data_IF_384879321970
#
_entry.id   IF_384879321970
#
_cell.length_a   1.000
_cell.length_b   1.000
_cell.length_c   1.000
_cell.angle_alpha   90.00
_cell.angle_beta   90.00
_cell.angle_gamma   90.00
#
_symmetry.space_group_name_H-M   'P 1'
#
loop_
_entity.id
_entity.type
_entity.pdbx_description
1 polymer ?
#
# COMPACT_ATOMS: atom_id res chain seq x y z
N UNK A 1 -19.98 10.02 -27.10
CA UNK A 1 -20.17 8.76 -27.41
C UNK A 1 -20.98 8.12 -27.52
N UNK A 2 -22.69 8.48 -27.22
CA UNK A 2 -23.97 7.56 -27.91
C UNK A 2 -23.65 7.43 -29.21
N UNK A 3 -23.71 7.96 -30.07
CA UNK A 3 -23.49 7.59 -31.97
C UNK A 3 -22.31 6.28 -31.90
N UNK A 4 -21.41 6.51 -31.11
CA UNK A 4 -20.04 5.32 -31.14
C UNK A 4 -20.49 3.75 -30.59
N UNK A 5 -21.31 3.93 -29.35
CA UNK A 5 -21.98 2.97 -28.83
C UNK A 5 -22.90 2.20 -29.53
N UNK A 6 -23.57 2.88 -30.16
CA UNK A 6 -24.79 2.22 -30.90
C UNK A 6 -24.11 1.62 -32.26
N UNK A 7 -22.58 1.80 -32.88
CA UNK A 7 -22.16 1.29 -33.86
C UNK A 7 -21.77 0.06 -33.56
N UNK A 8 -21.27 -0.53 -31.82
CA UNK A 8 -20.96 -1.23 -31.35
C UNK A 8 -21.41 -3.30 -31.65
N UNK A 9 -20.42 -3.66 -32.37
CA UNK A 9 -20.84 -4.82 -32.72
C UNK A 9 -20.78 -5.98 -31.53
N UNK A 10 -20.86 -7.55 -31.33
CA UNK A 10 -20.13 -8.03 -30.43
C UNK A 10 -19.10 -8.18 -30.78
N UNK A 11 -18.00 -8.40 -29.52
CA UNK A 11 -16.59 -8.29 -29.69
C UNK A 11 -15.82 -7.08 -29.63
N UNK A 12 -16.70 -6.01 -30.23
CA UNK A 12 -15.93 -4.79 -30.07
C UNK A 12 -15.49 -3.90 -29.08
N UNK A 13 -14.36 -3.35 -28.72
CA UNK A 13 -13.87 -2.60 -27.92
C UNK A 13 -13.97 -1.13 -27.99
N UNK A 14 -14.31 -0.24 -26.91
CA UNK A 14 -14.50 1.36 -27.17
C UNK A 14 -13.84 1.92 -25.61
N UNK A 15 -12.78 2.50 -25.80
CA UNK A 15 -12.16 3.66 -24.76
C UNK A 15 -12.79 4.94 -24.47
N UNK A 16 -13.52 5.32 -23.58
CA UNK A 16 -13.60 6.64 -23.68
C UNK A 16 -12.25 7.33 -23.42
N UNK A 17 -12.62 8.83 -23.57
CA UNK A 17 -11.76 9.92 -23.08
C UNK A 17 -11.28 9.68 -21.70
N UNK A 18 -10.28 10.00 -20.69
CA UNK A 18 -10.20 10.25 -18.77
C UNK A 18 -11.44 10.79 -18.92
N UNK A 19 -11.90 10.20 -18.06
CA UNK A 19 -13.17 10.98 -17.08
C UNK A 19 -13.44 11.74 -16.61
N UNK A 20 -12.14 12.19 -15.89
CA UNK A 20 -11.79 13.13 -14.97
C UNK A 20 -11.42 14.73 -15.67
N UNK A 21 -11.80 14.58 -17.20
CA UNK A 21 -11.88 15.64 -17.58
C UNK A 21 -13.13 16.19 -17.48
N UNK A 22 -14.36 15.63 -17.12
CA UNK A 22 -15.45 15.87 -16.70
C UNK A 22 -15.38 16.31 -14.48
N UNK A 23 -15.49 17.55 -14.62
CA UNK A 23 -15.50 17.80 -13.50
C UNK A 23 -16.06 16.61 -12.47
N UNK A 24 -17.54 16.64 -13.01
CA UNK A 24 -18.73 15.43 -12.10
C UNK A 24 -17.67 13.96 -11.95
N UNK A 25 -16.78 14.05 -12.33
CA UNK A 25 -16.12 12.66 -11.95
C UNK A 25 -16.32 12.68 -10.59
N UNK A 26 -15.75 13.01 -9.90
CA UNK A 26 -15.00 13.98 -8.70
C UNK A 26 -15.63 14.63 -8.06
N UNK A 27 -16.88 15.01 -8.04
CA UNK A 27 -18.19 15.82 -7.71
C UNK A 27 -18.03 15.44 -5.93
N UNK A 28 -18.18 16.22 -5.27
CA UNK A 28 -19.09 16.26 -3.88
C UNK A 28 -20.33 16.21 -3.95
N UNK A 29 -21.25 16.53 -4.96
CA UNK A 29 -22.91 16.96 -4.96
C UNK A 29 -23.29 15.37 -5.88
N UNK A 30 -23.67 14.85 -4.98
CA UNK A 30 -24.54 12.67 -5.70
C UNK A 30 -25.24 13.73 -6.75
N UNK A 31 -26.08 14.60 -6.33
CA UNK A 31 -26.49 15.09 -7.83
C UNK A 31 -25.87 14.83 -9.50
N UNK A 32 -24.57 15.57 -8.97
CA UNK A 32 -23.82 15.40 -10.19
C UNK A 32 -22.80 14.21 -10.93
N UNK A 33 -22.59 13.49 -9.69
CA UNK A 33 -22.19 12.22 -10.14
C UNK A 33 -23.41 11.56 -10.59
N UNK A 34 -24.36 10.94 -10.05
CA UNK A 34 -25.44 10.47 -10.57
C UNK A 34 -25.86 11.05 -12.19
N UNK A 35 -25.99 12.53 -12.28
CA UNK A 35 -26.35 12.92 -13.52
C UNK A 35 -24.86 12.66 -14.53
N UNK A 36 -23.66 12.26 -14.39
CA UNK A 36 -22.50 11.69 -15.26
C UNK A 36 -22.47 10.40 -15.32
N UNK A 37 -22.77 9.63 -14.31
CA UNK A 37 -23.27 8.39 -14.41
C UNK A 37 -23.98 7.68 -15.11
N UNK A 38 -25.12 8.94 -15.38
CA UNK A 38 -26.71 8.37 -16.24
C UNK A 38 -26.33 8.28 -17.64
N UNK A 39 -25.15 9.29 -17.89
CA UNK A 39 -24.51 9.79 -19.41
C UNK A 39 -23.41 8.34 -19.28
N UNK A 40 -22.87 8.38 -18.70
CA UNK A 40 -21.77 7.09 -19.22
C UNK A 40 -22.74 5.91 -19.11
N UNK A 41 -23.59 5.51 -18.52
CA UNK A 41 -24.62 3.95 -18.40
C UNK A 41 -25.67 3.65 -19.67
N UNK A 42 -26.09 5.13 -20.23
CA UNK A 42 -27.39 5.40 -20.57
C UNK A 42 -27.18 3.77 -22.27
N UNK A 43 -26.07 3.23 -22.80
CA UNK A 43 -26.32 2.38 -23.36
C UNK A 43 -25.56 0.77 -22.67
N UNK A 44 -25.64 0.85 -21.76
CA UNK A 44 -25.11 0.03 -20.76
C UNK A 44 -26.20 -1.06 -20.19
N UNK A 45 -25.87 -2.32 -20.43
CA UNK A 45 -26.71 -3.57 -19.48
C UNK A 45 -25.96 -4.06 -18.61
N UNK A 46 -24.41 -4.02 -18.41
CA UNK A 46 -23.88 -4.41 -16.93
C UNK A 46 -22.53 -3.47 -16.69
N UNK A 47 -22.43 -3.72 -15.46
CA UNK A 47 -21.59 -2.88 -15.14
C UNK A 47 -20.53 -3.39 -14.53
N UNK A 48 -19.30 -3.48 -14.73
CA UNK A 48 -18.46 -4.43 -14.18
C UNK A 48 -16.86 -3.48 -13.99
N UNK A 49 -16.91 -3.26 -12.31
CA UNK A 49 -16.04 -2.66 -11.83
C UNK A 49 -14.54 -3.40 -11.93
N UNK A 50 -13.17 -3.45 -12.70
CA UNK A 50 -11.82 -3.91 -12.37
C UNK A 50 -11.07 -3.45 -12.42
N UNK A 51 -11.14 -1.98 -11.79
CA UNK A 51 -10.59 -0.93 -10.95
C UNK A 51 -10.42 -0.78 -9.81
N UNK A 52 -9.49 -2.06 -8.93
CA UNK A 52 -9.66 -1.44 -7.62
C UNK A 52 -8.33 -0.51 -7.21
N UNK A 53 -7.58 -0.14 -7.70
CA UNK A 53 -6.84 1.12 -7.30
C UNK A 53 -7.55 2.46 -7.37
N UNK A 54 -8.80 2.34 -7.76
CA UNK A 54 -10.05 3.12 -7.50
C UNK A 54 -11.24 3.22 -6.53
N UNK A 55 -10.85 1.97 -6.17
CA UNK A 55 -12.15 1.64 -5.23
C UNK A 55 -12.66 1.72 -3.91
N UNK A 56 -11.40 2.76 -3.24
CA UNK A 56 -11.43 4.02 -2.27
C UNK A 56 -11.99 5.21 -2.72
N UNK A 57 -12.37 5.28 -3.66
CA UNK A 57 -13.17 6.41 -4.22
C UNK A 57 -14.61 6.36 -4.60
N UNK A 58 -15.39 7.31 -3.85
CA UNK A 58 -17.22 7.61 -4.13
C UNK A 58 -17.08 8.02 -5.67
N UNK A 59 -16.38 7.64 -6.52
CA UNK A 59 -16.85 8.72 -8.07
C UNK A 59 -17.75 8.27 -8.61
N UNK A 60 -17.97 8.97 -9.93
CA UNK A 60 -19.34 9.10 -10.63
C UNK A 60 -19.11 7.75 -11.48
N UNK A 61 -17.80 7.43 -12.43
CA UNK A 61 -17.69 5.72 -12.82
C UNK A 61 -17.38 4.95 -12.13
N UNK A 62 -17.02 4.94 -10.58
CA UNK A 62 -16.51 4.13 -9.68
C UNK A 62 -18.03 3.74 -9.02
N UNK A 63 -19.07 3.99 -8.67
CA UNK A 63 -19.83 4.54 -7.78
C UNK A 63 -21.40 4.50 -8.39
N UNK A 64 -21.51 5.87 -8.62
CA UNK A 64 -22.51 6.30 -9.64
C UNK A 64 -23.22 5.17 -10.43
N UNK A 65 -22.09 4.94 -11.50
CA UNK A 65 -22.34 3.87 -12.60
C UNK A 65 -22.90 2.46 -12.49
N UNK A 66 -22.31 2.44 -11.22
CA UNK A 66 -22.77 0.86 -10.51
C UNK A 66 -24.45 0.84 -9.87
N UNK A 67 -25.07 2.24 -9.35
CA UNK A 67 -26.23 1.93 -9.18
C UNK A 67 -27.01 2.95 -9.53
N UNK A 68 -26.58 3.19 -11.12
CA UNK A 68 -27.40 3.65 -12.60
C UNK A 68 -27.66 2.21 -13.11
N UNK A 69 -27.04 1.49 -12.95
CA UNK A 69 -27.51 -0.38 -13.94
C UNK A 69 -28.07 -0.94 -13.03
N UNK A 70 -27.97 -0.56 -11.55
CA UNK A 70 -28.78 -1.72 -11.03
C UNK A 70 -30.19 -0.98 -10.97
N UNK A 71 -30.20 -0.04 -10.96
CA UNK A 71 -31.81 1.11 -11.08
C UNK A 71 -32.25 0.66 -12.24
N UNK A 72 -32.03 -0.01 -13.56
CA UNK A 72 -32.34 -0.66 -14.52
C UNK A 72 -32.23 -1.85 -14.80
N UNK A 73 -32.60 -2.59 -13.26
CA UNK A 73 -32.05 -4.43 -13.43
C UNK A 73 -31.02 -5.41 -13.98
N UNK A 74 -29.68 -4.32 -14.27
CA UNK A 74 -29.25 -4.29 -14.82
C UNK A 74 -27.90 -5.19 -13.74
N UNK A 75 -27.03 -6.26 -13.70
CA UNK A 75 -25.73 -6.48 -12.78
C UNK A 75 -24.72 -5.78 -12.61
N UNK A 76 -24.53 -5.08 -11.49
CA UNK A 76 -23.11 -4.45 -11.35
C UNK A 76 -21.84 -5.55 -10.40
N UNK A 77 -21.21 -6.04 -11.26
CA UNK A 77 -19.76 -7.18 -10.76
C UNK A 77 -18.81 -6.80 -10.45
N UNK A 78 -17.91 -7.59 -9.75
CA UNK A 78 -16.62 -7.67 -9.48
C UNK A 78 -15.82 -8.23 -11.08
N UNK A 79 -15.22 -7.41 -11.81
CA UNK A 79 -14.04 -8.02 -12.55
C UNK A 79 -13.00 -8.79 -11.84
N UNK A 80 -12.39 -9.42 -12.82
CA UNK A 80 -11.33 -10.64 -12.16
C UNK A 80 -9.78 -9.91 -11.25
N UNK A 81 -9.87 -8.58 -11.63
CA UNK A 81 -8.66 -8.30 -10.62
C UNK A 81 -9.32 -7.29 -9.17
N UNK A 82 -10.55 -6.78 -9.42
CA UNK A 82 -11.20 -6.77 -8.26
C UNK A 82 -11.56 -7.35 -7.23
N UNK A 83 -12.00 -8.87 -7.95
CA UNK A 83 -11.86 -9.92 -7.18
C UNK A 83 -10.96 -10.76 -6.63
N UNK A 84 -9.48 -10.34 -7.45
CA UNK A 84 -8.68 -11.01 -6.87
C UNK A 84 -8.31 -10.00 -5.68
N UNK A 85 -7.89 -8.92 -5.63
CA UNK A 85 -7.78 -7.79 -5.14
C UNK A 85 -8.30 -8.45 -3.76
N UNK A 86 -9.64 -8.48 -3.55
CA UNK A 86 -10.66 -8.27 -2.50
C UNK A 86 -9.97 -9.56 -1.71
N UNK A 87 -9.81 -11.02 -2.77
CA UNK A 87 -9.89 -12.46 -2.35
C UNK A 87 -8.51 -11.93 -1.44
N UNK A 88 -7.59 -11.54 -2.16
CA UNK A 88 -6.31 -11.66 -0.85
C UNK A 88 -5.90 -10.65 -0.13
N UNK A 89 -6.73 -9.70 -0.41
CA UNK A 89 -6.74 -8.84 0.87
C UNK A 89 -7.53 -8.96 2.13
N UNK A 90 -8.79 -10.07 1.71
CA UNK A 90 -9.30 -10.31 2.83
C UNK A 90 -8.77 -11.17 3.13
N UNK A 91 -8.54 -12.81 2.54
CA UNK A 91 -7.60 -13.85 3.63
C UNK A 91 -6.31 -13.18 3.95
N UNK A 92 -5.55 -12.19 3.79
CA UNK A 92 -4.45 -11.69 4.85
C UNK A 92 -4.94 -11.14 6.20
N UNK A 93 -5.96 -10.55 6.18
CA UNK A 93 -6.70 -10.02 6.92
C UNK A 93 -7.55 -10.58 8.17
N UNK A 94 -8.82 -11.30 7.64
CA UNK A 94 -9.85 -11.62 8.15
C UNK A 94 -9.10 -13.42 9.27
N UNK A 95 -7.89 -14.17 8.57
CA UNK A 95 -8.48 -15.29 8.49
C UNK A 95 -6.09 -15.41 8.73
N UNK A 96 -5.28 -15.11 8.67
CA UNK A 96 -4.14 -14.91 8.40
C UNK A 96 -3.36 -16.26 9.02
N UNK A 97 -2.63 -16.78 8.10
CA UNK A 97 -1.77 -18.09 8.64
C UNK A 97 -0.49 -17.34 9.45
N UNK A 98 -0.58 -17.70 10.51
CA UNK A 98 0.32 -16.67 11.96
C UNK A 98 1.89 -17.91 11.70
N UNK A 99 2.80 -16.98 12.30
CA UNK A 99 2.86 -15.21 12.76
C UNK A 99 2.40 -14.68 11.22
N UNK A 100 1.91 -13.37 11.80
CA UNK A 100 1.00 -12.37 10.71
C UNK A 100 2.25 -11.33 10.52
N UNK A 101 3.33 -10.96 9.76
CA UNK A 101 4.15 -10.02 9.85
C UNK A 101 3.72 -8.48 8.99
N UNK A 102 3.60 -7.61 9.50
CA UNK A 102 3.72 -6.58 8.68
C UNK A 102 4.76 -5.52 8.42
N UNK A 103 5.15 -5.12 7.21
CA UNK A 103 6.53 -4.39 6.93
C UNK A 103 6.27 -3.17 6.33
N UNK A 104 6.47 -1.97 7.22
CA UNK A 104 5.92 -0.63 6.71
C UNK A 104 6.99 0.42 6.25
N UNK A 105 7.06 0.71 5.33
CA UNK A 105 8.17 1.78 4.97
C UNK A 105 7.78 3.01 4.33
N UNK A 106 8.49 3.88 3.49
CA UNK A 106 8.29 4.72 2.53
C UNK A 106 8.54 6.11 3.63
N UNK A 107 8.16 7.26 2.88
CA UNK A 107 8.98 8.26 3.78
C UNK A 107 8.19 8.77 4.49
N UNK A 108 6.64 9.25 4.54
CA UNK A 108 5.89 9.68 5.45
C UNK A 108 5.05 8.94 6.51
N UNK A 109 5.11 9.08 7.92
CA UNK A 109 4.71 8.16 8.50
C UNK A 109 2.99 8.33 9.16
N UNK A 110 3.02 10.17 8.28
CA UNK A 110 1.19 10.70 8.86
C UNK A 110 0.38 9.55 7.76
N UNK A 111 1.12 9.47 6.61
CA UNK A 111 0.01 8.91 5.98
C UNK A 111 -0.26 7.27 6.49
N UNK A 112 0.49 6.54 7.49
CA UNK A 112 0.67 5.35 8.05
C UNK A 112 0.22 5.05 9.30
N UNK A 113 0.02 6.19 9.90
CA UNK A 113 -0.91 5.83 11.51
C UNK A 113 -1.70 5.48 11.77
N UNK A 114 -3.27 5.63 10.85
CA UNK A 114 -3.95 4.75 11.16
C UNK A 114 -4.03 2.79 10.49
N UNK A 115 -3.04 3.18 9.38
CA UNK A 115 -2.38 1.32 9.01
C UNK A 115 -2.08 0.86 10.28
N UNK A 116 -1.07 1.32 10.57
CA UNK A 116 -0.39 1.12 12.25
C UNK A 116 -1.23 0.54 13.12
N UNK A 117 -1.97 1.27 13.17
CA UNK A 117 -3.11 1.14 14.88
C UNK A 117 -4.00 0.47 13.96
N UNK A 118 -4.36 0.18 12.64
CA UNK A 118 -5.51 -0.98 12.35
C UNK A 118 -5.04 -2.50 12.44
N UNK A 119 -3.29 -2.22 12.12
CA UNK A 119 -2.71 -4.01 12.41
C UNK A 119 -2.44 -3.62 13.86
N UNK A 120 -1.94 -3.41 14.72
CA UNK A 120 -1.74 -3.81 16.25
C UNK A 120 -2.40 -4.49 16.61
N UNK A 121 -3.63 -4.54 16.53
CA UNK A 121 -4.57 -5.41 17.44
C UNK A 121 -4.51 -6.72 16.39
N UNK A 122 -4.32 -6.83 15.12
CA UNK A 122 -4.20 -7.91 14.02
C UNK A 122 -2.77 -8.66 13.91
N UNK A 123 -1.76 -7.77 13.87
CA UNK A 123 -0.36 -8.58 13.95
C UNK A 123 0.39 -9.01 14.68
N UNK A 124 1.44 -10.18 14.51
CA UNK A 124 2.00 -10.37 15.61
C UNK A 124 3.17 -9.79 15.88
N UNK A 125 4.22 -9.06 14.70
CA UNK A 125 4.99 -8.01 14.81
C UNK A 125 4.96 -7.49 13.55
N UNK A 126 5.10 -6.01 13.83
CA UNK A 126 5.50 -4.83 12.74
C UNK A 126 6.78 -4.44 12.50
N UNK A 127 7.33 -4.54 11.57
CA UNK A 127 8.61 -3.56 10.95
C UNK A 127 9.08 -2.75 10.47
N UNK A 128 9.22 -1.60 10.92
CA UNK A 128 9.34 -0.31 10.58
C UNK A 128 10.47 0.11 9.56
N UNK A 129 10.60 0.33 8.52
CA UNK A 129 12.04 0.86 8.05
C UNK A 129 11.14 2.36 7.39
N UNK A 130 12.22 2.86 6.00
CA UNK A 130 12.22 3.86 5.13
C UNK A 130 12.13 5.35 6.33
N UNK A 131 12.04 6.63 5.89
CA UNK A 131 12.55 7.54 6.46
C UNK A 131 11.28 7.58 7.53
N UNK A 132 10.18 6.98 7.55
CA UNK A 132 9.31 6.89 8.33
C UNK A 132 9.65 6.42 9.81
N UNK A 133 10.30 5.42 9.63
CA UNK A 133 10.99 5.02 10.92
C UNK A 133 12.23 6.29 11.97
N UNK A 134 12.32 7.26 11.21
CA UNK A 134 12.85 8.36 11.94
C UNK A 134 12.20 8.74 13.06
N UNK A 135 10.92 9.36 12.54
CA UNK A 135 9.74 9.73 13.66
C UNK A 135 9.76 9.03 14.57
N UNK A 136 9.70 7.41 14.50
CA UNK A 136 9.48 6.39 15.55
C UNK A 136 10.93 6.41 16.45
N UNK A 137 11.96 6.25 15.64
CA UNK A 137 13.41 6.35 16.70
C UNK A 137 13.39 7.85 17.51
N UNK A 138 13.35 8.85 16.89
CA UNK A 138 12.88 9.97 17.95
C UNK A 138 11.70 9.95 18.89
N UNK A 139 11.06 9.40 18.62
CA UNK A 139 9.72 9.76 19.78
C UNK A 139 10.31 8.41 20.99
N UNK A 140 11.16 7.33 20.62
CA UNK A 140 12.00 6.67 21.55
C UNK A 140 12.63 7.51 22.19
N UNK A 141 13.31 8.19 21.83
CA UNK A 141 14.56 9.51 22.41
C UNK A 141 16.02 9.34 21.30
N UNK A 142 15.88 8.51 20.29
CA UNK A 142 17.10 8.45 19.62
C UNK A 142 17.73 9.82 19.05
N UNK A 143 18.76 9.70 18.63
CA UNK A 143 19.00 11.17 17.56
C UNK A 143 19.15 9.94 16.69
N UNK A 144 18.42 11.21 14.89
CA UNK A 144 18.23 10.95 13.98
C UNK A 144 18.72 11.92 12.96
N UNK A 145 19.94 13.03 13.24
CA UNK A 145 20.60 14.03 12.36
C UNK A 145 20.22 14.39 12.06
N UNK A 146 20.00 14.61 10.45
CA UNK A 146 19.12 15.60 9.70
C UNK A 146 18.34 14.46 9.07
N UNK A 147 17.92 12.94 9.26
CA UNK A 147 16.85 12.73 8.65
C UNK A 147 15.89 13.13 8.79
N UNK A 148 14.52 12.74 7.68
CA UNK A 148 13.70 12.95 7.64
C UNK A 148 12.95 12.81 8.61
N UNK A 149 11.92 13.59 9.23
CA UNK A 149 11.21 13.50 10.77
C UNK A 149 9.69 14.17 10.47
N UNK A 150 8.43 13.49 10.59
CA UNK A 150 7.39 14.17 10.81
C UNK A 150 7.19 14.85 12.38
N UNK A 151 8.03 16.00 12.92
CA UNK A 151 7.87 16.89 13.91
C UNK A 151 6.49 16.76 14.36
N UNK A 152 5.50 17.23 13.72
CA UNK A 152 4.08 17.14 14.59
C UNK A 152 3.63 15.83 15.16
N UNK A 153 3.77 14.49 14.38
CA UNK A 153 3.42 12.86 14.55
C UNK A 153 4.15 12.49 15.82
N UNK A 154 5.49 13.33 16.71
CA UNK A 154 6.36 12.35 17.10
C UNK A 154 6.05 11.94 18.34
N UNK A 155 5.03 12.97 19.13
CA UNK A 155 4.08 12.86 20.00
C UNK A 155 2.89 11.61 20.33
N UNK A 156 2.50 10.95 18.77
CA UNK A 156 1.59 10.61 18.08
C UNK A 156 2.16 8.82 18.26
N UNK A 157 3.49 9.20 17.38
CA UNK A 157 3.71 8.09 17.73
C UNK A 157 4.66 7.52 19.11
N UNK A 158 5.17 8.34 19.70
CA UNK A 158 4.93 7.89 21.74
C UNK A 158 4.31 6.96 22.10
N UNK A 159 2.91 7.53 21.83
CA UNK A 159 1.70 6.57 22.85
C UNK A 159 1.54 5.52 21.58
N UNK A 160 1.13 5.62 19.88
CA UNK A 160 1.49 4.39 19.50
C UNK A 160 2.73 3.30 20.00
N UNK A 161 3.64 3.46 20.03
CA UNK A 161 4.85 2.97 20.46
C UNK A 161 4.95 2.27 22.37
N UNK A 162 4.15 3.03 22.43
CA UNK A 162 3.79 2.39 23.98
C UNK A 162 2.88 1.27 24.27
N UNK A 163 1.67 1.69 23.08
CA UNK A 163 0.21 0.90 22.76
C UNK A 163 1.17 -0.23 22.51
N UNK A 164 2.20 -0.26 21.05
CA UNK A 164 2.29 -1.31 20.46
C UNK A 164 3.52 -2.51 21.45
N UNK A 165 3.52 -2.20 22.63
CA UNK A 165 4.24 -2.80 23.48
C UNK A 165 5.87 -3.69 22.30
N UNK A 166 6.18 -5.03 22.41
CA UNK A 166 7.54 -5.27 21.77
C UNK A 166 7.16 -5.62 20.20
N UNK A 167 5.94 -5.23 19.45
CA UNK A 167 5.40 -5.89 18.74
C UNK A 167 6.04 -4.89 17.32
N UNK A 168 6.42 -3.59 17.77
CA UNK A 168 7.33 -2.85 16.74
C UNK A 168 8.89 -2.96 17.24
N UNK A 169 9.27 -3.65 15.63
CA UNK A 169 10.78 -3.54 15.33
C UNK A 169 11.20 -2.27 14.93
N UNK A 170 11.96 -1.40 15.06
CA UNK A 170 12.21 -0.51 14.46
C UNK A 170 13.93 -0.77 13.66
N UNK A 171 14.84 -0.21 12.97
CA UNK A 171 16.01 -0.27 12.95
C UNK A 171 17.15 -0.09 13.88
N UNK A 172 17.83 -0.52 14.02
CA UNK A 172 19.17 -0.74 15.50
C UNK A 172 20.24 -0.10 14.29
N UNK A 173 20.48 0.00 13.05
CA UNK A 173 21.53 0.44 12.51
C UNK A 173 21.19 1.00 10.91
N UNK A 174 21.86 1.86 10.30
CA UNK A 174 21.64 2.32 9.56
C UNK A 174 22.34 2.25 8.31
N UNK A 175 22.35 2.79 6.88
CA UNK A 175 23.30 3.44 5.68
C UNK A 175 22.55 4.62 5.59
N UNK A 176 23.42 6.05 5.99
CA UNK A 176 23.28 7.30 5.61
C UNK A 176 23.85 8.16 4.83
N UNK A 177 23.88 9.03 4.76
CA UNK A 177 24.64 10.09 3.98
C UNK A 177 24.71 11.31 4.47
N UNK A 178 25.77 12.64 4.30
CA UNK A 178 25.70 13.77 4.50
C UNK A 178 24.61 14.85 3.73
N UNK A 179 24.56 13.95 2.68
CA UNK A 179 23.60 14.44 1.03
C UNK A 179 22.40 13.59 0.45
N UNK A 180 21.17 14.21 0.42
CA UNK A 180 20.18 12.90 -0.18
C UNK A 180 20.67 12.74 -1.35
N UNK A 181 21.59 13.56 -2.14
CA UNK A 181 22.23 13.07 -3.81
C UNK A 181 23.75 12.09 -3.70
N UNK A 182 24.36 11.58 -2.12
CA UNK A 182 25.30 11.46 -2.41
C UNK A 182 25.13 9.56 -2.63
N UNK A 183 26.16 9.15 -3.48
CA UNK A 183 25.68 7.47 -3.82
C UNK A 183 27.02 7.08 -2.90
N UNK A 184 27.58 7.33 -1.95
CA UNK A 184 28.23 6.72 -0.68
C UNK A 184 27.40 6.93 0.74
N UNK A 185 27.23 5.70 0.52
CA UNK A 185 26.44 5.12 1.90
C UNK A 185 27.74 4.99 3.01
N UNK A 186 27.38 5.59 3.94
CA UNK A 186 28.06 5.73 5.31
C UNK A 186 27.88 4.85 6.71
N UNK A 187 27.73 3.48 7.04
CA UNK A 187 27.29 2.82 7.59
C UNK A 187 27.51 3.36 9.42
N UNK A 188 26.34 3.30 9.56
CA UNK A 188 26.18 3.86 11.31
C UNK A 188 25.73 2.83 12.49
N UNK A 189 26.62 2.16 12.68
CA UNK A 189 26.49 0.69 13.31
C UNK A 189 25.35 1.10 15.26
N UNK A 190 24.73 1.44 15.50
CA UNK A 190 23.99 2.43 16.28
C UNK A 190 22.16 2.77 15.89
N UNK A 191 21.41 2.54 16.49
CA UNK A 191 20.26 3.19 16.11
C UNK A 191 20.50 4.58 16.65
N UNK A 192 21.19 5.27 16.99
CA UNK A 192 21.18 6.90 17.11
C UNK A 192 22.31 6.56 15.76
N UNK A 193 21.52 8.40 14.92
CA UNK A 193 22.57 8.77 13.64
C UNK A 193 23.29 9.81 14.17
N UNK A 194 24.36 10.40 13.82
CA UNK A 194 25.13 11.35 14.03
C UNK A 194 24.66 12.58 13.44
N UNK A 195 25.21 13.92 14.17
CA UNK A 195 24.16 15.50 13.77
C UNK A 195 24.43 15.43 12.06
N UNK A 196 25.33 15.34 11.23
CA UNK A 196 25.37 15.53 10.27
C UNK A 196 24.89 14.54 8.93
N UNK A 197 24.68 13.36 9.91
CA UNK A 197 24.01 12.35 8.76
C UNK A 197 22.17 12.56 8.74
N UNK A 198 22.14 11.78 7.19
CA UNK A 198 20.51 11.32 6.94
C UNK A 198 20.55 9.82 7.24
N UNK A 199 19.72 9.34 7.75
CA UNK A 199 19.54 7.56 7.34
C UNK A 199 18.98 7.60 6.17
N UNK A 200 19.21 6.76 5.27
CA UNK A 200 18.86 6.73 3.80
C UNK A 200 18.49 5.01 3.50
N UNK A 201 18.60 4.14 4.47
CA UNK A 201 18.11 2.57 4.09
C UNK A 201 18.53 2.07 5.24
N UNK A 202 17.82 0.91 5.88
CA UNK A 202 18.44 0.09 6.69
C UNK A 202 19.58 -0.23 6.63
N UNK A 203 20.73 -0.79 8.20
CA UNK A 203 22.02 -1.19 8.23
C UNK A 203 21.54 -2.68 8.24
N UNK A 204 22.89 -3.85 8.13
CA UNK A 204 23.06 -5.25 8.04
C UNK A 204 22.13 -5.64 9.13
N UNK A 205 22.38 -4.87 10.48
CA UNK A 205 22.12 -6.14 11.72
C UNK A 205 20.50 -5.54 11.65
N UNK A 206 19.76 -4.53 11.05
CA UNK A 206 18.37 -4.53 11.22
C UNK A 206 18.02 -5.38 9.82
N UNK A 207 18.42 -5.43 8.77
CA UNK A 207 18.28 -6.77 7.66
C UNK A 207 18.18 -8.12 8.15
N UNK A 208 19.02 -8.26 8.85
CA UNK A 208 19.25 -9.50 9.49
C UNK A 208 18.04 -10.02 10.87
N UNK A 209 18.08 -8.88 11.57
CA UNK A 209 16.88 -9.25 12.73
C UNK A 209 15.49 -9.03 11.97
N UNK A 210 15.56 -8.39 10.96
CA UNK A 210 13.88 -8.06 10.48
C UNK A 210 13.51 -9.65 9.35
N UNK A 211 15.01 -9.70 8.81
CA UNK A 211 14.84 -11.25 7.88
C UNK A 211 14.59 -12.31 8.45
N UNK A 212 15.02 -12.60 10.08
CA UNK A 212 14.75 -13.55 10.93
C UNK A 212 13.22 -13.91 11.28
N UNK A 213 12.72 -12.32 11.54
CA UNK A 213 11.41 -12.01 12.08
C UNK A 213 10.18 -12.62 10.74
N UNK A 214 10.84 -11.93 9.46
CA UNK A 214 10.20 -12.50 8.05
C UNK A 214 9.81 -14.48 7.89
N UNK A 215 11.58 -14.46 8.11
CA UNK A 215 11.37 -16.12 8.05
C UNK A 215 10.45 -17.48 8.51
N UNK A 216 10.18 -16.51 9.61
CA UNK A 216 9.26 -17.63 10.37
C UNK A 216 7.31 -17.39 9.96
N UNK A 217 7.23 -16.11 9.56
CA UNK A 217 5.99 -15.71 8.92
C UNK A 217 5.08 -16.55 8.44
N UNK A 218 3.82 -16.74 8.36
CA UNK A 218 3.15 -17.67 7.63
C UNK A 218 2.25 -16.87 6.94
N UNK A 219 2.48 -15.07 7.24
CA UNK A 219 1.31 -14.04 6.62
C UNK A 219 2.39 -12.81 6.52
N UNK A 220 2.47 -12.34 5.75
CA UNK A 220 3.83 -11.30 5.35
C UNK A 220 2.29 -10.16 4.47
N UNK A 221 2.50 -8.66 4.90
CA UNK A 221 1.91 -7.75 4.41
C UNK A 221 3.25 -6.92 4.10
N UNK A 222 3.46 -6.36 3.35
CA UNK A 222 4.27 -5.35 3.19
C UNK A 222 3.53 -4.10 2.28
N UNK A 223 3.84 -2.89 2.82
CA UNK A 223 3.94 -1.34 1.98
C UNK A 223 5.19 -0.33 2.32
N UNK A 224 5.70 0.11 1.62
CA UNK A 224 6.78 0.86 1.65
C UNK A 224 8.19 0.20 1.49
N UNK A 225 8.51 0.96 0.94
CA UNK A 225 10.53 0.41 1.18
C UNK A 225 11.07 0.65 2.36
N UNK A 226 12.29 0.43 2.29
CA UNK A 226 13.18 0.16 3.78
C UNK A 226 14.22 1.41 3.40
N UNK A 227 14.65 2.25 2.22
CA UNK A 227 15.13 3.07 1.79
C UNK A 227 15.08 3.22 1.02
N UNK A 228 15.68 4.41 0.17
CA UNK A 228 15.59 5.21 -0.96
C UNK A 228 15.91 4.08 -1.93
N UNK A 229 14.98 3.07 -2.07
CA UNK A 229 15.74 2.02 -3.49
C UNK A 229 15.79 2.25 -4.56
N UNK A 230 15.29 3.38 -5.36
CA UNK A 230 15.77 4.25 -6.80
C UNK A 230 17.14 4.44 -7.15
N UNK A 231 18.25 4.43 -5.76
CA UNK A 231 19.46 4.11 -5.68
C UNK A 231 20.00 3.20 -5.39
N UNK A 232 21.12 2.61 -6.26
CA UNK A 232 21.55 1.30 -5.49
C UNK A 232 22.68 1.35 -4.22
N UNK A 233 22.77 2.43 -4.06
CA UNK A 233 23.44 3.04 -2.54
C UNK A 233 22.50 1.81 -1.67
N UNK A 234 22.08 2.45 -1.62
CA UNK A 234 20.40 2.79 -0.43
C UNK A 234 19.17 1.40 -0.92
N UNK A 235 19.18 0.68 -1.69
CA UNK A 235 18.75 -0.32 -2.18
C UNK A 235 18.45 -1.70 -1.70
N UNK A 236 19.76 -1.84 -0.54
CA UNK A 236 20.09 -3.51 0.00
C UNK A 236 19.03 -3.82 0.87
N UNK A 237 18.78 -2.45 1.55
CA UNK A 237 17.52 -3.05 2.63
C UNK A 237 16.69 -3.41 1.83
N UNK A 238 15.91 -2.84 1.25
CA UNK A 238 14.52 -3.40 0.50
C UNK A 238 14.74 -4.42 -0.11
N UNK A 239 15.84 -4.70 -0.87
CA UNK A 239 16.37 -5.87 -1.64
C UNK A 239 16.04 -7.15 -0.65
N UNK A 240 17.36 -6.83 0.53
CA UNK A 240 17.26 -7.91 1.43
C UNK A 240 15.53 -8.32 1.59
N UNK A 241 14.92 -7.57 2.26
CA UNK A 241 13.03 -7.57 2.20
C UNK A 241 12.72 -8.40 1.70
N UNK A 242 12.57 -7.78 0.85
CA UNK A 242 12.27 -8.66 -0.92
C UNK A 242 12.24 -10.10 -1.34
N UNK A 243 13.85 -10.40 -1.00
CA UNK A 243 14.04 -11.55 -0.74
C UNK A 243 13.40 -12.93 0.31
N UNK A 244 13.73 -11.81 1.61
CA UNK A 244 13.29 -12.66 2.58
C UNK A 244 11.57 -12.96 2.30
N UNK A 245 10.85 -12.39 2.41
CA UNK A 245 9.95 -12.47 1.67
C UNK A 245 9.14 -13.44 0.78
N UNK A 246 9.66 -13.09 -0.08
CA UNK A 246 10.13 -14.13 -1.70
C UNK A 246 10.31 -15.79 -0.82
N UNK A 247 11.15 -15.33 -0.09
CA UNK A 247 11.85 -16.72 0.35
C UNK A 247 10.92 -17.74 0.87
N UNK A 248 10.07 -17.13 2.20
CA UNK A 248 8.88 -17.59 3.02
C UNK A 248 7.55 -18.20 2.14
N UNK A 249 7.62 -17.10 1.30
CA UNK A 249 6.46 -17.24 -0.27
C UNK A 249 6.85 -18.68 -0.82
N UNK A 250 7.75 -18.61 -1.22
CA UNK A 250 8.50 -20.25 -1.70
C UNK A 250 8.24 -21.41 -0.85
N UNK A 251 8.20 -20.91 0.74
CA UNK A 251 7.79 -21.55 1.71
C UNK A 251 6.04 -22.14 1.79
N UNK A 252 5.27 -21.50 1.03
CA UNK A 252 3.70 -21.55 1.06
C UNK A 252 3.55 -20.59 2.09
N UNK A 253 4.07 -19.42 2.66
CA UNK A 253 3.60 -18.41 3.15
C UNK A 253 3.05 -17.38 2.29
N UNK A 254 1.52 -16.69 2.89
CA UNK A 254 1.05 -15.93 1.98
C UNK A 254 1.94 -14.77 2.06
N UNK A 255 2.18 -13.90 0.90
CA UNK A 255 2.56 -12.17 0.87
C UNK A 255 1.78 -11.43 -0.15
N UNK A 256 1.36 -10.47 0.54
CA UNK A 256 1.17 -9.83 -0.20
C UNK A 256 1.76 -8.28 -0.22
N UNK A 257 2.02 -7.52 -1.36
CA UNK A 257 2.67 -6.59 -1.64
C UNK A 257 1.88 -5.17 -1.87
N UNK A 258 1.62 -4.53 -1.20
CA UNK A 258 0.67 -3.19 -1.39
C UNK A 258 1.60 -1.73 -1.67
N UNK A 259 1.04 -0.75 -2.10
CA UNK A 259 1.54 0.34 -2.49
C UNK A 259 2.73 0.61 -3.60
N UNK A 260 2.45 1.81 -4.47
CA UNK A 260 3.08 1.63 -5.81
C UNK A 260 4.60 1.42 -5.49
N UNK A 261 5.56 2.05 -4.40
CA UNK A 261 6.73 1.99 -4.50
C UNK A 261 7.01 0.61 -4.62
N UNK A 262 6.55 -0.32 -3.57
CA UNK A 262 6.83 -1.54 -2.43
C UNK A 262 6.66 -2.09 -4.01
N UNK A 263 5.57 -2.59 -4.71
CA UNK A 263 4.76 -2.99 -5.93
C UNK A 263 6.23 -2.91 -6.87
N UNK A 264 6.48 -1.89 -7.25
CA UNK A 264 7.73 -1.18 -8.02
C UNK A 264 8.89 -1.84 -7.85
N UNK A 265 9.15 -2.13 -6.25
CA UNK A 265 10.64 -2.48 -6.23
C UNK A 265 10.65 -4.11 -5.99
N UNK A 266 9.66 -4.72 -5.85
CA UNK A 266 9.68 -6.15 -6.49
C UNK A 266 9.57 -6.31 -7.68
N UNK A 267 9.24 -5.80 -8.36
CA UNK A 267 8.92 -5.60 -9.87
C UNK A 267 10.31 -5.65 -10.08
N UNK A 268 11.16 -4.54 -10.15
CA UNK A 268 12.64 -3.92 -10.11
C UNK A 268 13.69 -4.97 -10.13
N UNK A 269 13.15 -5.81 -9.44
CA UNK A 269 14.14 -7.16 -8.84
C UNK A 269 13.79 -8.56 -8.90
N UNK A 270 12.85 -8.86 -10.14
CA UNK A 270 12.45 -9.71 -11.11
C UNK A 270 12.40 -10.85 -9.89
N UNK A 271 11.41 -10.31 -8.36
CA UNK A 271 10.52 -11.47 -7.66
C UNK A 271 9.10 -10.67 -7.56
N UNK A 272 8.23 -10.35 -8.33
CA UNK A 272 7.24 -9.95 -8.58
C UNK A 272 5.88 -11.73 -8.36
N UNK A 273 6.72 -12.22 -9.70
CA UNK A 273 6.09 -13.52 -9.59
C UNK A 273 6.12 -14.57 -8.43
N UNK A 274 6.91 -14.55 -7.55
CA UNK A 274 7.54 -15.15 -6.65
C UNK A 274 6.29 -14.81 -5.41
N UNK A 275 5.91 -13.17 -5.71
CA UNK A 275 5.02 -12.84 -4.16
C UNK A 275 3.44 -13.47 -4.63
N UNK A 276 2.93 -13.69 -3.55
CA UNK A 276 1.49 -14.69 -3.45
C UNK A 276 0.90 -13.40 -4.40
N UNK A 277 0.84 -12.00 -4.17
CA UNK A 277 -0.71 -11.17 -4.55
C UNK A 277 0.21 -9.90 -4.48
N UNK A 278 0.77 -9.08 -5.71
CA UNK A 278 1.06 -8.07 -5.82
C UNK A 278 0.23 -6.66 -5.94
N UNK A 279 -0.40 -6.40 -5.34
CA UNK A 279 -1.86 -5.16 -5.34
C UNK A 279 -1.03 -3.92 -6.07
N UNK A 280 -1.93 -4.09 -6.98
CA UNK A 280 -1.89 -2.28 -7.91
C UNK A 280 -2.77 -1.29 -7.46
N UNK A 281 -3.66 -1.68 -6.01
CA UNK A 281 -4.08 -0.44 -5.61
C UNK A 281 -3.76 0.53 -4.68
N UNK A 282 -2.59 0.67 -4.78
CA UNK A 282 -1.82 1.85 -3.89
C UNK A 282 -2.45 2.19 -2.63
N UNK A 283 -3.09 3.28 -2.95
CA UNK A 283 -4.12 4.06 -1.60
C UNK A 283 -5.32 2.77 -1.06
N UNK A 284 -5.74 2.43 -2.22
CA UNK A 284 -7.13 1.56 -2.02
C UNK A 284 -6.94 0.40 -1.23
N UNK A 285 -5.42 -0.59 -1.32
CA UNK A 285 -5.40 -1.32 -0.54
C UNK A 285 -4.91 -0.94 0.78
N UNK A 286 -4.50 0.13 0.53
CA UNK A 286 -4.28 0.54 2.46
C UNK A 286 -5.58 0.90 2.94
N UNK A 287 -6.02 1.19 2.02
CA UNK A 287 -7.75 1.95 2.66
C UNK A 287 -8.60 0.68 3.23
N UNK A 288 -8.35 -0.27 2.83
CA UNK A 288 -8.74 -1.62 2.46
C UNK A 288 -8.46 -1.95 3.81
N UNK A 289 -6.90 -2.11 4.28
CA UNK A 289 -6.60 -2.69 5.31
C UNK A 289 -6.79 -2.31 6.56
N UNK A 290 -6.53 -0.47 6.42
CA UNK A 290 -7.21 0.50 7.86
C UNK A 290 -8.21 0.04 7.74
N UNK A 291 -9.15 -1.01 7.27
CA UNK A 291 -10.86 -1.22 7.37
C UNK A 291 -11.84 0.04 6.93
N UNK A 292 -11.16 0.56 6.57
CA UNK A 292 -12.22 1.67 5.78
C UNK A 292 -13.24 1.11 4.81
N UNK A 293 -14.58 1.84 4.83
CA UNK A 293 -15.60 1.87 4.04
C UNK A 293 -14.72 2.04 2.46
N UNK A 294 -15.05 0.83 1.33
CA UNK A 294 -14.90 0.73 0.28
C UNK A 294 -16.04 0.55 -0.51
N UNK A 295 -16.83 1.99 -1.24
CA UNK A 295 -18.10 2.18 -1.39
C UNK A 295 -18.10 1.78 -2.85
N UNK A 296 -16.99 1.62 -3.73
CA UNK A 296 -17.37 1.01 -5.19
C UNK A 296 -17.38 -0.42 -4.90
N UNK A 297 -16.72 -1.13 -3.52
CA UNK A 297 -17.02 -2.59 -3.50
C UNK A 297 -18.28 -2.70 -3.32
N UNK A 298 -18.74 -2.12 -2.07
CA UNK A 298 -20.15 -1.98 -1.16
C UNK A 298 -20.93 -1.84 -1.92
N UNK A 299 -20.92 -1.44 -3.06
CA UNK A 299 -21.75 -1.27 -3.79
C UNK A 299 -22.40 -2.60 -4.97
N UNK A 300 -21.41 -3.47 -5.21
CA UNK A 300 -21.33 -4.52 -6.29
C UNK A 300 -22.29 -5.60 -5.75
N UNK A 301 -23.32 -6.42 -6.41
CA UNK A 301 -24.09 -7.06 -6.12
C UNK A 301 -23.40 -8.81 -5.38
N UNK A 302 -23.77 -9.34 -4.68
CA UNK A 302 -23.22 -10.39 -3.23
C UNK A 302 -23.18 -11.38 -4.05
#
# INVERSE_FOLDING_TARGET
>A
ANRMISALGEGDVMLLENLRFDPREKSKDDTELESFAAELTAGADVYVNDAFGTCHRKHASMYAAAQAVQAKSGPAVAGYLVEKEIKYLHEAVAEPARPFVAILGGAKVSDKIKLISALLGKVDRILIGGAMAYTLLKARGESVGISLVEEDQVEVMKHLLAEAGDKILLPCDHLGATEFTSDQAVAVSDPSIGDDLMGMDIGPKTIEAFSEVISSAGTVIWNGPMGVFERDAYAVGTRAVAQAVAGVTDGGATSVIGGGDSAAAVEQMGLGERMTHVSTGGGASLTYLEGKPMPPIEVLDK
#
